data_IF_716121981868
#
_entry.id   IF_716121981868
#
_cell.length_a   1.000
_cell.length_b   1.000
_cell.length_c   1.000
_cell.angle_alpha   90.00
_cell.angle_beta   90.00
_cell.angle_gamma   90.00
#
_symmetry.space_group_name_H-M   'P 1'
#
loop_
_entity.id
_entity.type
_entity.pdbx_description
1 polymer ?
#
# COMPACT_ATOMS: atom_id res chain seq x y z
N UNK A 1 -3.95 14.03 11.82
CA UNK A 1 -4.14 12.80 11.20
C UNK A 1 -2.86 12.38 10.89
N UNK A 2 -2.45 11.28 10.43
CA UNK A 2 -1.39 10.98 10.10
C UNK A 2 -1.51 10.41 8.61
N UNK A 3 -0.06 10.85 7.70
CA UNK A 3 -0.25 10.69 5.97
C UNK A 3 0.46 8.79 5.77
N UNK A 4 -0.09 8.34 5.57
CA UNK A 4 0.97 6.87 5.25
C UNK A 4 0.82 6.78 4.34
N UNK A 5 1.72 5.67 3.56
CA UNK A 5 1.83 5.18 2.12
C UNK A 5 0.77 4.36 1.31
N UNK A 6 0.39 4.17 0.23
CA UNK A 6 0.26 2.96 -0.45
C UNK A 6 1.17 2.72 -1.72
N UNK A 7 1.20 1.48 -2.04
CA UNK A 7 1.85 1.05 -3.15
C UNK A 7 1.26 0.12 -3.68
N UNK A 8 0.83 0.73 -5.09
CA UNK A 8 -0.03 -0.06 -6.08
C UNK A 8 0.73 -1.21 -6.87
N UNK A 9 -0.03 -2.05 -7.33
CA UNK A 9 0.18 -2.97 -8.72
C UNK A 9 -0.94 -3.62 -9.14
N UNK A 10 -0.85 -3.84 -10.21
CA UNK A 10 -1.72 -4.13 -11.18
C UNK A 10 -1.43 -5.74 -11.46
N UNK A 11 -2.18 -6.41 -11.07
CA UNK A 11 -2.60 -7.59 -11.31
C UNK A 11 -3.69 -8.04 -12.03
N UNK A 12 -3.89 -8.28 -13.00
CA UNK A 12 -4.94 -8.91 -14.15
C UNK A 12 -5.81 -7.66 -14.53
N UNK A 13 -6.63 -7.70 -14.03
CA UNK A 13 -8.36 -6.77 -13.74
C UNK A 13 -8.37 -5.89 -12.36
N UNK A 14 -7.09 -6.53 -11.41
CA UNK A 14 -7.54 -5.77 -10.47
C UNK A 14 -6.14 -5.08 -9.79
N UNK A 15 -6.58 -3.76 -9.03
CA UNK A 15 -5.30 -3.24 -8.59
C UNK A 15 -5.37 -3.36 -7.07
N UNK A 16 -4.00 -4.30 -6.92
CA UNK A 16 -3.74 -4.54 -5.32
C UNK A 16 -2.98 -3.47 -4.80
N UNK A 17 -3.30 -2.95 -3.62
CA UNK A 17 -2.54 -1.70 -2.66
C UNK A 17 -2.41 -2.40 -1.28
N UNK A 18 -1.00 -1.87 -1.19
CA UNK A 18 -0.29 -2.36 0.68
C UNK A 18 0.12 -0.75 0.88
N UNK A 19 -0.12 -1.44 2.11
CA UNK A 19 0.46 -0.20 2.54
C UNK A 19 1.79 -0.75 3.72
N UNK A 20 2.97 -0.25 3.60
CA UNK A 20 4.14 -0.62 3.90
C UNK A 20 4.31 -0.49 5.36
N UNK A 21 3.80 0.84 5.77
CA UNK A 21 4.02 1.33 7.11
C UNK A 21 3.35 0.24 8.21
N UNK A 22 1.94 -0.41 7.75
CA UNK A 22 1.18 -0.88 8.53
C UNK A 22 1.51 -2.89 8.49
N UNK A 23 1.52 -2.84 6.92
CA UNK A 23 1.30 -4.12 6.40
C UNK A 23 0.08 -4.34 6.10
N UNK A 24 -1.01 -3.50 5.88
CA UNK A 24 -2.09 -3.86 5.36
C UNK A 24 -2.38 -4.00 3.76
N UNK A 25 -3.45 -4.71 3.36
CA UNK A 25 -3.20 -5.00 1.97
C UNK A 25 -4.55 -5.23 1.58
N UNK A 26 -5.00 -4.24 0.89
CA UNK A 26 -6.33 -4.51 -0.12
C UNK A 26 -6.36 -4.79 -1.33
N UNK A 27 -7.78 -4.70 -2.31
CA UNK A 27 -7.70 -4.88 -3.60
C UNK A 27 -9.05 -3.65 -4.15
N UNK A 28 -8.60 -3.30 -5.25
CA UNK A 28 -9.60 -2.76 -6.27
C UNK A 28 -9.66 -3.13 -7.99
N UNK A 29 -10.93 -2.39 -8.05
CA UNK A 29 -10.95 -2.66 -9.49
C UNK A 29 -10.43 -1.08 -10.34
N UNK A 30 -10.02 -0.44 -9.61
CA UNK A 30 -9.33 0.49 -10.10
C UNK A 30 -8.52 1.06 -9.24
N UNK A 31 -7.78 2.19 -9.35
CA UNK A 31 -6.91 2.52 -8.16
C UNK A 31 -7.12 3.51 -7.15
N UNK A 32 -8.56 4.39 -7.97
CA UNK A 32 -9.04 5.05 -6.38
C UNK A 32 -9.96 3.82 -5.34
N UNK A 33 -10.75 2.91 -6.19
CA UNK A 33 -11.03 1.91 -5.39
C UNK A 33 -10.24 0.98 -4.88
N UNK A 34 -9.17 0.77 -4.96
CA UNK A 34 -8.08 -0.17 -4.25
C UNK A 34 -7.76 0.68 -2.89
N UNK A 35 -7.52 1.90 -3.28
CA UNK A 35 -6.49 2.74 -1.72
C UNK A 35 -8.12 3.06 -0.86
N UNK A 36 -8.75 3.37 -1.63
CA UNK A 36 -10.04 3.16 -0.68
C UNK A 36 -10.52 2.17 0.45
N UNK A 37 -10.25 0.80 -0.55
CA UNK A 37 -10.25 -0.37 0.29
C UNK A 37 -9.46 -0.42 1.47
N UNK A 38 -8.12 0.09 0.90
CA UNK A 38 -6.87 -0.27 1.82
C UNK A 38 -6.91 0.83 3.16
N UNK A 39 -7.39 1.93 3.23
CA UNK A 39 -7.72 3.24 4.04
C UNK A 39 -8.64 2.68 4.90
N UNK A 40 -9.59 2.07 4.66
CA UNK A 40 -10.98 1.42 5.51
C UNK A 40 -10.20 -0.13 6.23
N UNK A 41 -9.31 -0.67 5.41
CA UNK A 41 -8.84 -1.58 6.20
C UNK A 41 -7.78 -1.18 7.39
N UNK A 42 -6.86 -0.14 6.89
CA UNK A 42 -6.13 0.46 7.49
C UNK A 42 -6.28 0.88 8.96
N UNK A 43 -7.44 1.84 8.66
CA UNK A 43 -7.82 2.21 9.52
C UNK A 43 -9.01 1.51 10.57
N UNK A 44 -9.65 0.34 10.29
CA UNK A 44 -9.97 -0.93 11.02
C UNK A 44 -8.89 -1.51 11.98
N UNK A 45 -7.76 -1.78 11.00
CA UNK A 45 -6.49 -2.77 11.58
C UNK A 45 -6.00 -1.87 12.95
N UNK A 46 -6.16 -0.61 12.41
CA UNK A 46 -5.39 0.10 13.80
C UNK A 46 -6.13 0.55 14.74
N UNK A 47 -7.06 0.38 14.72
CA UNK A 47 -8.74 0.56 15.61
C UNK A 47 -8.17 -0.60 16.76
N UNK A 48 -8.24 -1.93 16.00
CA UNK A 48 -8.10 -3.29 16.72
C UNK A 48 -6.99 -2.96 17.34
N UNK A 49 -5.24 -3.04 16.95
CA UNK A 49 -4.62 -2.94 17.20
C UNK A 49 -3.32 -1.60 16.82
N UNK A 50 -3.80 -0.59 17.87
CA UNK A 50 -3.60 0.81 18.01
C UNK A 50 -1.60 0.80 18.41
N UNK A 51 -0.87 1.09 17.50
CA UNK A 51 0.23 1.33 17.50
C UNK A 51 1.11 2.43 17.03
N UNK A 52 2.00 2.83 17.83
CA UNK A 52 3.05 4.42 17.34
C UNK A 52 3.30 4.03 15.86
N UNK A 53 3.25 4.36 14.95
CA UNK A 53 3.92 4.81 13.90
C UNK A 53 5.22 5.33 13.53
N UNK A 54 6.29 5.02 13.69
CA UNK A 54 7.13 5.85 13.55
C UNK A 54 8.00 5.74 12.34
N UNK A 55 7.48 4.75 11.29
CA UNK A 55 7.91 4.36 10.17
C UNK A 55 7.76 5.06 9.02
N UNK A 56 9.13 5.87 8.08
CA UNK A 56 8.66 6.60 7.06
C UNK A 56 8.98 5.67 6.12
N UNK A 57 8.10 5.56 4.88
CA UNK A 57 8.99 4.56 3.83
C UNK A 57 9.43 5.66 2.68
N UNK A 58 10.10 5.39 2.32
CA UNK A 58 10.94 6.38 1.22
C UNK A 58 10.85 5.47 -0.49
N UNK A 59 10.25 5.50 -1.05
CA UNK A 59 10.40 4.97 -2.73
C UNK A 59 11.77 5.35 -3.63
N UNK A 60 12.10 4.73 -4.24
CA UNK A 60 13.34 5.37 -5.26
C UNK A 60 13.44 4.71 -6.34
N UNK A 61 14.27 4.50 -7.13
CA UNK A 61 14.60 3.68 -7.83
C UNK A 61 16.29 3.41 -7.81
N UNK A 62 16.49 2.55 -8.75
CA UNK A 62 17.86 1.83 -8.99
C UNK A 62 17.76 0.81 -10.51
N UNK A 63 18.76 1.10 -11.35
CA UNK A 63 18.67 0.55 -12.41
C UNK A 63 19.86 -0.88 -12.18
N UNK A 64 19.05 -1.66 -13.44
CA UNK A 64 19.66 -3.14 -13.17
C UNK A 64 19.74 -3.56 -14.48
N UNK A 65 21.05 -4.39 -14.72
CA UNK A 65 22.04 -4.83 -16.05
C UNK A 65 21.25 -6.02 -16.44
N UNK A 66 21.18 -6.34 -17.58
CA UNK A 66 20.61 -7.77 -18.18
C UNK A 66 19.22 -8.70 -17.77
N UNK A 67 18.65 -7.33 -17.40
CA UNK A 67 17.42 -7.74 -17.36
C UNK A 67 16.74 -8.28 -18.49
N UNK A 68 15.80 -9.42 -18.69
CA UNK A 68 15.28 -10.05 -19.99
C UNK A 68 13.64 -9.66 -19.48
N UNK A 69 13.23 -8.71 -20.09
CA UNK A 69 11.94 -8.35 -20.39
C UNK A 69 10.34 -9.55 -20.87
#
# INVERSE_FOLDING_TARGET
>A
MKTLTASLIKEEDMWVAKCPEVGTVSQGASVEEAVANLREATELYLEEFPRKINIRSIFTTFDVENVKA
#
